data_IF_527802804529
#
_entry.id   IF_527802804529
#
_cell.length_a   1.000
_cell.length_b   1.000
_cell.length_c   1.000
_cell.angle_alpha   90.00
_cell.angle_beta   90.00
_cell.angle_gamma   90.00
#
_symmetry.space_group_name_H-M   'P 1'
#
loop_
_entity.id
_entity.type
_entity.pdbx_description
1 polymer ?
#
# COMPACT_ATOMS: atom_id res chain seq x y z
N UNK A 1 16.21 -3.86 11.73
CA UNK A 1 14.80 -4.27 12.29
C UNK A 1 14.36 -3.31 13.39
N UNK A 2 13.23 -2.67 13.33
CA UNK A 2 12.93 -2.05 14.63
C UNK A 2 12.83 -2.97 15.79
N UNK A 3 12.54 -2.94 16.88
CA UNK A 3 11.85 -4.09 18.10
C UNK A 3 10.99 -3.14 18.04
N UNK A 4 9.99 -3.68 17.84
CA UNK A 4 8.40 -3.87 18.60
C UNK A 4 8.13 -4.44 19.54
N UNK A 5 7.37 -3.53 20.43
CA UNK A 5 7.54 -4.24 22.15
C UNK A 5 5.92 -4.38 22.90
N UNK A 6 5.33 -5.17 22.93
CA UNK A 6 4.06 -5.20 23.74
C UNK A 6 4.08 -4.57 25.11
N UNK A 7 2.88 -3.39 25.66
CA UNK A 7 2.28 -2.82 25.56
C UNK A 7 2.62 -3.33 27.25
N UNK A 8 3.10 -3.30 28.37
CA UNK A 8 3.18 -3.44 29.95
C UNK A 8 1.94 -3.32 30.17
N UNK A 9 1.27 -4.62 30.14
CA UNK A 9 -0.25 -4.94 30.69
C UNK A 9 -0.23 -6.05 31.14
N UNK A 10 -1.17 -6.41 31.88
CA UNK A 10 -2.18 -7.74 32.62
C UNK A 10 -3.20 -8.08 32.31
N UNK A 11 -3.42 -9.24 31.89
CA UNK A 11 -4.90 -9.78 31.79
C UNK A 11 -5.92 -9.30 32.59
N UNK A 12 -6.94 -8.69 32.11
CA UNK A 12 -7.99 -7.76 32.70
C UNK A 12 -7.87 -6.11 33.17
N UNK A 13 -6.77 -5.86 32.55
CA UNK A 13 -6.13 -4.36 32.33
C UNK A 13 -7.10 -3.94 31.25
N UNK A 14 -7.13 -2.85 30.95
CA UNK A 14 -7.74 -1.52 30.68
C UNK A 14 -6.78 -1.08 29.26
N UNK A 15 -6.68 -1.09 28.05
CA UNK A 15 -5.87 -0.44 26.56
C UNK A 15 -6.86 0.37 26.01
N UNK A 16 -6.63 1.04 25.28
CA UNK A 16 -7.08 2.16 24.16
C UNK A 16 -6.66 1.46 22.71
N UNK A 17 -7.68 1.07 22.01
CA UNK A 17 -7.57 0.70 20.67
C UNK A 17 -7.93 1.31 20.14
N UNK A 18 -7.33 1.72 19.07
CA UNK A 18 -7.42 2.79 17.58
C UNK A 18 -8.92 2.30 16.75
N UNK A 19 -9.52 1.29 16.54
CA UNK A 19 -10.50 0.98 16.37
C UNK A 19 -11.91 1.08 17.31
N UNK A 20 -11.69 0.04 18.54
CA UNK A 20 -12.63 0.13 18.99
C UNK A 20 -12.82 1.01 20.44
N UNK A 21 -11.96 1.90 20.87
CA UNK A 21 -11.65 2.77 21.86
C UNK A 21 -11.25 1.84 23.27
N UNK A 22 -11.65 2.06 24.18
CA UNK A 22 -11.50 1.41 25.45
C UNK A 22 -11.76 -0.13 25.61
N UNK A 23 -11.19 -1.40 25.67
CA UNK A 23 -10.76 -2.49 25.42
C UNK A 23 -10.67 -3.52 26.72
N UNK A 24 -10.60 -4.78 27.19
CA UNK A 24 -10.27 -4.81 28.34
C UNK A 24 -9.86 -5.78 27.85
N UNK A 25 -8.17 -6.59 28.29
CA UNK A 25 -7.36 -7.47 27.62
C UNK A 25 -7.35 -8.55 27.98
N UNK A 26 -8.06 -9.62 26.92
CA UNK A 26 -8.40 -11.12 27.51
C UNK A 26 -6.87 -11.96 27.42
N UNK A 27 -5.88 -11.86 26.62
CA UNK A 27 -5.04 -12.37 27.20
C UNK A 27 -3.81 -12.11 25.67
N UNK A 28 -3.14 -13.12 25.44
CA UNK A 28 -1.76 -12.67 24.38
C UNK A 28 -2.08 -13.20 23.84
N UNK A 29 -1.56 -13.16 22.03
CA UNK A 29 -0.78 -14.40 20.84
C UNK A 29 0.27 -15.17 21.23
N UNK A 30 0.59 -15.99 20.54
CA UNK A 30 1.66 -16.80 20.66
C UNK A 30 2.57 -16.59 19.61
N UNK A 31 2.23 -15.08 18.92
CA UNK A 31 2.71 -14.80 18.06
C UNK A 31 4.70 -14.35 18.00
N UNK A 32 5.47 -14.62 16.91
CA UNK A 32 6.55 -14.13 16.98
C UNK A 32 7.12 -12.79 17.99
N UNK A 33 6.06 -11.72 17.42
CA UNK A 33 5.77 -10.82 18.69
C UNK A 33 4.53 -10.94 19.23
N UNK A 34 4.58 -11.42 20.23
CA UNK A 34 3.88 -11.37 21.73
C UNK A 34 2.80 -10.32 21.81
N UNK A 35 1.75 -10.14 21.58
CA UNK A 35 0.80 -8.78 21.76
C UNK A 35 -0.64 -9.30 21.80
N UNK A 36 -1.30 -8.31 23.17
CA UNK A 36 -2.37 -8.64 24.03
C UNK A 36 -3.65 -8.65 22.62
N UNK A 37 -4.72 -9.36 23.66
CA UNK A 37 -5.64 -8.88 22.42
C UNK A 37 -7.13 -8.96 23.29
N UNK A 38 -8.24 -8.37 22.52
CA UNK A 38 -9.01 -8.05 23.30
C UNK A 38 -10.02 -9.16 23.97
N UNK A 39 -10.19 -8.86 25.35
CA UNK A 39 -11.50 -10.38 25.67
C UNK A 39 -12.82 -9.99 24.87
N UNK A 40 -13.33 -10.91 24.27
CA UNK A 40 -14.46 -11.13 23.50
C UNK A 40 -14.55 -12.82 23.69
N UNK A 41 -16.41 -13.09 23.63
CA UNK A 41 -16.72 -14.35 23.40
C UNK A 41 -16.93 -15.02 21.58
N UNK A 42 -16.40 -14.31 20.48
CA UNK A 42 -16.75 -14.90 19.47
C UNK A 42 -15.17 -15.08 18.94
N UNK A 43 -14.73 -13.64 18.90
CA UNK A 43 -13.34 -13.73 18.01
C UNK A 43 -12.43 -12.74 19.09
N UNK A 44 -11.04 -13.11 18.75
CA UNK A 44 -10.13 -12.76 19.56
C UNK A 44 -9.34 -11.91 18.07
N UNK A 45 -9.57 -10.41 18.64
CA UNK A 45 -8.40 -9.46 17.63
C UNK A 45 -7.67 -8.48 18.55
N UNK A 46 -6.04 -8.46 18.34
CA UNK A 46 -5.30 -7.73 18.86
C UNK A 46 -5.61 -6.74 18.93
N UNK A 47 -5.06 -5.76 20.11
CA UNK A 47 -5.08 -4.59 20.24
C UNK A 47 -4.66 -3.59 19.68
N UNK A 48 -5.20 -2.63 18.97
CA UNK A 48 -4.46 -2.04 17.96
C UNK A 48 -4.10 -0.71 18.87
N UNK A 49 -2.89 -1.19 19.37
CA UNK A 49 -2.14 -0.15 20.28
C UNK A 49 -0.37 0.27 20.17
N UNK A 50 -0.15 1.45 20.83
CA UNK A 50 1.28 1.01 20.74
C UNK A 50 2.25 0.83 19.60
N UNK A 51 3.12 0.27 19.77
CA UNK A 51 4.05 -0.09 18.93
C UNK A 51 3.82 -0.84 17.53
N UNK A 52 2.77 -1.84 17.68
CA UNK A 52 1.35 -1.91 16.66
C UNK A 52 0.86 -1.41 15.94
N UNK A 53 0.33 -0.23 15.96
CA UNK A 53 0.03 0.77 15.35
C UNK A 53 1.23 1.51 14.23
N UNK A 54 2.49 1.45 14.80
CA UNK A 54 3.47 2.27 14.36
C UNK A 54 4.33 0.96 13.30
N UNK A 55 4.03 -0.06 13.62
CA UNK A 55 4.63 -1.26 12.65
C UNK A 55 3.59 -1.30 11.27
N UNK A 56 2.06 -1.33 11.93
CA UNK A 56 1.17 -1.04 10.78
C UNK A 56 1.64 -0.21 9.66
N UNK A 57 1.82 1.41 10.49
CA UNK A 57 2.29 2.50 9.05
C UNK A 57 3.22 2.66 8.38
N UNK A 58 4.44 1.99 8.78
CA UNK A 58 5.41 1.84 8.47
C UNK A 58 5.94 0.43 7.66
N UNK A 59 5.54 -0.44 8.27
CA UNK A 59 5.97 -2.05 7.85
C UNK A 59 5.42 -2.60 6.55
N UNK A 60 5.66 -3.34 5.62
CA UNK A 60 5.19 -4.13 4.60
C UNK A 60 4.06 -5.56 5.28
N UNK A 61 2.66 -5.42 4.62
CA UNK A 61 1.31 -5.91 5.34
C UNK A 61 2.06 -7.79 5.61
N UNK A 62 3.20 -8.22 4.55
CA UNK A 62 3.45 -9.14 5.01
C UNK A 62 4.06 -9.83 6.91
N UNK A 63 5.25 -8.63 6.72
CA UNK A 63 5.73 -8.41 7.73
C UNK A 63 5.17 -8.26 9.16
N UNK A 64 3.93 -7.66 9.04
CA UNK A 64 2.87 -7.35 9.95
C UNK A 64 2.67 -8.48 10.27
N UNK A 65 1.95 -9.40 8.88
CA UNK A 65 1.51 -10.61 9.58
C UNK A 65 2.06 -11.76 9.98
N UNK A 66 3.03 -11.64 9.60
CA UNK A 66 4.23 -13.04 9.96
C UNK A 66 4.72 -12.88 10.77
N UNK A 67 4.87 -11.32 11.99
CA UNK A 67 5.60 -11.22 13.21
C UNK A 67 4.42 -11.16 14.24
N UNK A 68 2.86 -10.98 13.74
CA UNK A 68 1.49 -10.88 14.63
C UNK A 68 1.01 -11.87 14.89
N UNK A 69 1.40 -12.70 13.81
CA UNK A 69 0.27 -13.40 13.60
C UNK A 69 -1.16 -13.14 13.10
N UNK A 70 -1.79 -12.33 12.26
CA UNK A 70 -2.59 -11.78 11.64
C UNK A 70 -3.22 -11.74 10.40
N UNK A 71 -4.24 -11.93 10.14
CA UNK A 71 -4.90 -11.97 8.38
C UNK A 71 -4.39 -10.78 7.61
N UNK A 72 -4.00 -10.88 6.41
CA UNK A 72 -3.65 -9.78 5.57
C UNK A 72 -5.29 -8.74 5.72
N UNK A 73 -6.42 -9.30 5.59
CA UNK A 73 -7.38 -8.59 5.13
C UNK A 73 -7.81 -7.56 6.95
N UNK A 74 -6.95 -8.18 7.90
CA UNK A 74 -7.16 -7.17 9.19
C UNK A 74 -6.19 -6.23 9.20
N UNK A 75 -5.05 -6.55 8.40
CA UNK A 75 -3.81 -5.77 8.20
C UNK A 75 -4.45 -4.44 7.47
N UNK A 76 -5.20 -5.05 6.30
CA UNK A 76 -6.02 -3.99 5.12
C UNK A 76 -6.75 -3.27 5.70
N UNK A 77 -7.86 -3.93 6.92
CA UNK A 77 -8.69 -2.99 7.64
C UNK A 77 -7.95 -2.07 8.51
N UNK A 78 -6.88 -2.29 9.43
CA UNK A 78 -6.45 -1.39 10.30
C UNK A 78 -5.21 -0.27 9.28
N UNK A 79 -5.19 -0.61 8.23
CA UNK A 79 -4.58 0.25 7.71
C UNK A 79 -5.58 1.48 7.07
N UNK A 80 -6.43 1.65 6.56
CA UNK A 80 -7.52 1.79 6.08
C UNK A 80 -8.26 2.88 7.01
N UNK A 81 -8.21 2.52 8.58
CA UNK A 81 -8.21 3.46 9.31
C UNK A 81 -7.58 4.21 10.30
N UNK A 82 -6.53 4.22 9.51
CA UNK A 82 -4.86 4.82 10.20
C UNK A 82 -4.84 5.84 9.18
N UNK A 83 -5.60 5.77 8.08
CA UNK A 83 -5.42 6.41 6.87
C UNK A 83 -3.87 6.32 6.00
N UNK A 84 -3.30 4.62 6.40
CA UNK A 84 -1.77 4.49 5.40
C UNK A 84 -2.71 3.32 4.26
N UNK A 85 -1.90 4.22 3.16
CA UNK A 85 -2.32 3.41 1.81
C UNK A 85 -1.06 3.34 1.24
N UNK A 86 -0.76 2.86 -0.20
CA UNK A 86 0.41 2.25 -0.75
C UNK A 86 1.24 2.92 -1.05
N UNK A 87 1.04 4.79 -0.99
CA UNK A 87 2.27 5.57 -1.14
C UNK A 87 2.54 6.30 -0.16
N UNK A 88 2.07 5.89 1.26
CA UNK A 88 2.55 6.59 2.23
C UNK A 88 3.03 5.72 3.41
N UNK A 89 3.43 4.12 2.53
CA UNK A 89 3.58 3.06 3.24
C UNK A 89 5.07 2.48 3.35
N UNK A 90 6.25 2.86 3.92
CA UNK A 90 7.70 2.79 3.36
C UNK A 90 8.03 1.20 3.15
N UNK A 91 7.69 0.73 4.04
CA UNK A 91 7.57 -1.03 3.76
C UNK A 91 7.38 -1.66 2.52
N UNK A 92 6.07 -1.11 2.30
CA UNK A 92 5.19 -1.69 1.19
C UNK A 92 6.22 -1.48 -0.07
N UNK A 93 6.87 0.06 -0.36
CA UNK A 93 7.28 0.60 -0.71
C UNK A 93 8.15 0.04 -1.32
N UNK A 94 9.25 -0.11 -0.41
CA UNK A 94 10.58 -1.11 -0.52
C UNK A 94 10.62 -2.68 -1.17
N UNK A 95 9.43 -3.12 -0.36
CA UNK A 95 9.20 -4.53 -1.02
C UNK A 95 8.88 -4.56 -2.11
N UNK A 96 7.80 -3.32 -2.42
CA UNK A 96 7.50 -3.45 -4.20
C UNK A 96 8.55 -3.01 -5.21
N UNK A 97 10.06 -2.49 -4.50
CA UNK A 97 10.97 -2.25 -5.33
C UNK A 97 11.63 -3.16 -5.65
N UNK A 98 12.10 -4.10 -4.28
CA UNK A 98 13.10 -5.61 -4.45
C UNK A 98 12.17 -6.63 -5.09
N UNK A 99 10.82 -6.71 -5.02
CA UNK A 99 9.98 -7.99 -5.82
C UNK A 99 9.71 -7.35 -7.61
N UNK A 100 9.96 -5.88 -7.90
CA UNK A 100 9.63 -5.43 -8.86
C UNK A 100 10.26 -6.27 -10.01
N UNK A 101 11.12 -6.66 -10.21
CA UNK A 101 12.23 -7.49 -11.11
C UNK A 101 11.68 -9.14 -11.84
N UNK A 102 10.67 -9.14 -10.41
CA UNK A 102 10.31 -10.83 -9.94
C UNK A 102 8.85 -10.54 -10.71
N UNK A 103 8.42 -9.42 -10.30
CA UNK A 103 6.56 -9.52 -10.44
C UNK A 103 6.56 -9.30 -12.38
N UNK A 104 7.68 -7.89 -12.99
CA UNK A 104 7.64 -7.61 -13.88
C UNK A 104 8.79 -8.36 -14.87
N UNK A 105 8.57 -9.82 -15.22
CA UNK A 105 9.14 -10.23 -16.32
C UNK A 105 9.18 -9.59 -17.83
N UNK A 106 10.37 -9.59 -18.13
CA UNK A 106 10.69 -9.04 -19.62
C UNK A 106 9.65 -9.19 -20.91
N UNK A 107 9.24 -10.57 -20.27
CA UNK A 107 7.69 -11.20 -21.07
C UNK A 107 6.61 -10.27 -20.57
N UNK A 108 6.31 -10.26 -19.15
CA UNK A 108 5.12 -9.72 -19.15
C UNK A 108 4.85 -7.97 -19.36
N UNK A 109 6.16 -7.15 -19.24
CA UNK A 109 6.32 -5.91 -19.70
C UNK A 109 6.10 -6.00 -21.20
N UNK A 110 6.46 -6.81 -22.00
CA UNK A 110 6.01 -6.54 -23.72
C UNK A 110 4.73 -7.18 -24.26
N UNK A 111 4.23 -7.69 -23.23
CA UNK A 111 2.68 -8.22 -23.58
C UNK A 111 2.04 -6.63 -22.77
N UNK A 112 2.19 -5.73 -21.75
CA UNK A 112 2.04 -4.74 -21.56
C UNK A 112 1.94 -3.90 -22.46
N UNK A 113 3.35 -3.80 -22.67
CA UNK A 113 3.63 -2.87 -24.47
C UNK A 113 2.78 -2.90 -25.85
N UNK A 114 2.53 -4.31 -26.11
CA UNK A 114 1.79 -4.76 -27.08
C UNK A 114 0.10 -4.42 -26.93
N UNK A 115 -0.48 -4.92 -25.64
CA UNK A 115 -1.60 -4.36 -25.64
C UNK A 115 -1.57 -2.91 -25.36
N UNK A 116 -0.91 -2.24 -24.28
CA UNK A 116 -0.92 -0.57 -25.08
C UNK A 116 -0.93 -0.08 -26.51
N UNK A 117 -0.28 -1.11 -27.34
CA UNK A 117 0.11 -0.40 -28.42
C UNK A 117 -1.07 -1.07 -29.48
N UNK A 118 -2.34 -2.10 -28.70
CA UNK A 118 -3.31 -2.22 -29.68
C UNK A 118 -4.28 -1.23 -30.12
N UNK A 119 -5.28 -1.81 -30.99
CA UNK A 119 -5.89 -0.70 -31.79
C UNK A 119 -7.02 -0.37 -30.27
N UNK A 120 -7.48 -1.45 -29.89
CA UNK A 120 -8.63 -0.82 -29.19
C UNK A 120 -8.24 0.39 -28.37
N UNK A 121 -6.56 -0.09 -27.01
CA UNK A 121 -6.00 0.70 -25.99
C UNK A 121 -5.76 2.13 -26.42
N UNK A 122 -5.62 1.54 -28.13
CA UNK A 122 -5.29 3.76 -28.28
C UNK A 122 -6.65 4.52 -29.07
N UNK A 123 -7.78 3.64 -29.36
CA UNK A 123 -9.01 3.68 -29.26
C UNK A 123 -9.45 4.45 -28.31
N UNK A 124 -9.86 3.63 -26.87
CA UNK A 124 -10.14 4.03 -25.88
C UNK A 124 -9.89 5.11 -25.33
N UNK A 125 -8.11 5.11 -25.28
CA UNK A 125 -7.20 6.59 -25.09
C UNK A 125 -7.57 7.73 -26.11
N UNK A 126 -7.46 7.57 -26.85
CA UNK A 126 -8.22 8.85 -28.08
C UNK A 126 -9.76 9.48 -27.82
N UNK A 127 -10.46 8.32 -27.66
CA UNK A 127 -12.45 8.74 -27.25
C UNK A 127 -12.06 9.50 -26.03
N UNK A 128 -11.30 8.97 -24.93
CA UNK A 128 -10.89 10.14 -23.49
C UNK A 128 -10.31 11.36 -23.94
N UNK A 129 -9.83 11.84 -24.98
CA UNK A 129 -9.31 12.67 -24.84
C UNK A 129 -9.59 13.72 -26.03
N UNK A 130 -10.94 13.41 -27.00
CA UNK A 130 -11.46 14.02 -27.63
C UNK A 130 -11.95 15.13 -27.25
N UNK A 131 -12.17 16.24 -27.50
CA UNK A 131 -12.97 17.15 -27.17
C UNK A 131 -12.34 18.12 -25.96
N UNK A 132 -11.11 17.06 -25.00
CA UNK A 132 -10.71 17.63 -23.83
C UNK A 132 -9.35 18.88 -24.42
N UNK A 133 -9.86 20.14 -23.70
CA UNK A 133 -8.49 21.49 -24.21
C UNK A 133 -7.41 19.99 -23.63
N UNK A 134 -6.73 20.11 -24.43
CA UNK A 134 -5.17 19.88 -24.69
C UNK A 134 -4.28 21.32 -23.43
N UNK A 135 -3.96 20.80 -22.34
CA UNK A 135 -3.14 21.96 -21.74
C UNK A 135 -2.05 21.16 -22.14
N UNK A 136 -1.24 21.92 -22.98
CA UNK A 136 -0.14 21.86 -23.49
C UNK A 136 1.01 22.58 -22.95
N UNK A 137 2.21 22.29 -22.16
CA UNK A 137 2.78 23.21 -21.53
C UNK A 137 3.94 23.90 -22.70
N UNK A 138 3.87 25.10 -22.44
CA UNK A 138 4.44 26.34 -23.58
C UNK A 138 6.23 25.61 -23.90
N UNK A 139 6.36 24.76 -23.33
CA UNK A 139 8.20 24.27 -24.08
C UNK A 139 8.16 22.95 -24.87
N UNK A 140 6.27 22.08 -24.51
CA UNK A 140 6.26 20.85 -25.65
C UNK A 140 5.33 21.52 -26.75
N UNK A 141 5.34 23.12 -26.90
CA UNK A 141 4.25 23.60 -27.96
C UNK A 141 5.25 24.15 -29.11
N UNK A 142 6.93 24.60 -28.35
CA UNK A 142 7.86 24.93 -28.92
C UNK A 142 8.55 23.84 -29.70
N UNK A 143 8.89 22.85 -28.56
CA UNK A 143 9.61 21.51 -29.36
C UNK A 143 8.66 21.01 -30.55
N UNK A 144 7.52 21.43 -30.65
CA UNK A 144 6.88 20.44 -31.72
C UNK A 144 6.63 21.11 -32.97
N UNK A 145 6.90 22.61 -32.73
CA UNK A 145 7.38 23.65 -33.91
C UNK A 145 8.62 23.65 -34.38
N UNK A 146 9.69 23.53 -33.46
CA UNK A 146 11.09 23.48 -33.91
C UNK A 146 11.14 21.71 -34.61
N UNK A 147 10.40 20.88 -33.78
CA UNK A 147 10.61 19.74 -34.73
C UNK A 147 9.41 19.84 -36.31
N UNK A 148 8.84 20.30 -36.34
CA UNK A 148 7.96 20.18 -37.75
C UNK A 148 8.98 21.10 -38.52
N UNK A 149 9.65 22.25 -38.38
CA UNK A 149 10.21 22.95 -39.32
C UNK A 149 11.72 22.08 -39.40
N UNK A 150 11.94 21.67 -38.80
CA UNK A 150 13.18 20.33 -39.17
C UNK A 150 12.67 19.56 -39.72
N UNK A 151 11.57 19.03 -40.38
CA UNK A 151 10.71 18.12 -40.87
C UNK A 151 10.75 18.57 -42.24
N UNK A 152 10.37 20.03 -43.05
CA UNK A 152 10.63 20.28 -44.11
C UNK A 152 11.47 20.76 -44.94
N UNK A 153 12.78 20.57 -43.54
CA UNK A 153 13.95 21.23 -44.76
C UNK A 153 14.81 19.95 -44.96
N UNK A 154 14.28 18.78 -44.90
CA UNK A 154 14.64 17.78 -45.51
C UNK A 154 13.42 17.43 -46.28
#
# INVERSE_FOLDING_TARGET
>A
MKDYRPPACRIGSWLDDEIYGRVQVGGFTDAKISWPYRKSRSSHSLILCGDLVEAVKIEAAKDVCDWFDVGATTVAKWRRLLGVNRQNNDGTQRLYRELFAQKITPEIAENAREHARSQFSRAKMSATKRGKPVNIHPNSIAALKNWRKKKKIK
#
